data_IF_882855886537
#
_entry.id   IF_882855886537
#
_cell.length_a   1.000
_cell.length_b   1.000
_cell.length_c   1.000
_cell.angle_alpha   90.00
_cell.angle_beta   90.00
_cell.angle_gamma   90.00
#
_symmetry.space_group_name_H-M   'P 1'
#
loop_
_entity.id
_entity.type
_entity.pdbx_description
1 polymer ?
#
# COMPACT_ATOMS: atom_id res chain seq x y z
N UNK A 1 4.26 -27.16 6.60
CA UNK A 1 4.60 -26.08 6.05
C UNK A 1 5.89 -26.09 5.26
N UNK A 2 6.29 -26.14 3.95
CA UNK A 2 7.79 -25.32 3.61
C UNK A 2 8.33 -24.26 4.20
N UNK A 3 9.37 -24.06 4.80
CA UNK A 3 10.12 -22.52 4.77
C UNK A 3 10.77 -22.33 3.71
N UNK A 4 10.54 -21.37 3.89
CA UNK A 4 11.17 -20.40 2.28
C UNK A 4 12.35 -19.40 3.17
N UNK A 5 13.86 -19.60 2.67
CA UNK A 5 14.85 -17.95 3.10
C UNK A 5 14.07 -17.26 3.19
N UNK A 6 13.96 -15.44 3.92
CA UNK A 6 13.69 -14.34 3.42
C UNK A 6 14.17 -13.69 2.50
N UNK A 7 15.72 -13.76 2.13
CA UNK A 7 16.52 -13.04 1.24
C UNK A 7 16.16 -13.87 -0.06
N UNK A 8 15.90 -15.00 -0.27
CA UNK A 8 15.36 -16.11 -1.51
C UNK A 8 14.17 -15.68 -1.85
N UNK A 9 13.45 -15.30 -0.95
CA UNK A 9 11.74 -14.83 -1.27
C UNK A 9 11.95 -13.30 -1.41
N UNK A 10 12.71 -12.74 -0.95
CA UNK A 10 12.70 -11.07 -1.30
C UNK A 10 13.28 -10.94 -3.04
N UNK A 11 14.41 -11.90 -3.24
CA UNK A 11 14.88 -11.34 -4.43
C UNK A 11 14.02 -11.71 -5.72
N UNK A 12 13.24 -13.15 -4.60
CA UNK A 12 12.49 -14.02 -6.11
C UNK A 12 11.04 -13.04 -6.59
N UNK A 13 10.72 -11.81 -5.52
CA UNK A 13 9.25 -11.27 -5.60
C UNK A 13 9.89 -10.08 -6.48
N UNK A 14 10.96 -9.30 -5.91
CA UNK A 14 11.32 -8.37 -6.30
C UNK A 14 11.75 -8.32 -7.80
N UNK A 15 12.30 -9.26 -8.34
CA UNK A 15 12.86 -9.60 -9.72
C UNK A 15 11.29 -10.18 -10.65
N UNK A 16 10.63 -10.47 -9.91
CA UNK A 16 9.20 -10.77 -10.68
C UNK A 16 8.60 -9.50 -11.30
N UNK A 17 8.33 -8.34 -9.73
CA UNK A 17 8.16 -7.51 -10.17
C UNK A 17 8.29 -6.26 -11.59
N UNK A 18 10.08 -6.41 -11.12
CA UNK A 18 10.94 -5.67 -11.99
C UNK A 18 10.59 -6.44 -13.44
N UNK A 19 10.13 -7.79 -13.62
CA UNK A 19 10.18 -8.46 -14.91
C UNK A 19 8.59 -7.68 -15.30
N UNK A 20 7.54 -7.07 -14.46
CA UNK A 20 6.40 -6.47 -15.23
C UNK A 20 6.93 -4.86 -14.97
N UNK A 21 8.03 -4.30 -15.13
CA UNK A 21 8.52 -2.81 -15.84
C UNK A 21 8.59 -2.34 -14.29
N UNK A 22 8.02 -2.50 -13.39
CA UNK A 22 7.49 -1.74 -12.05
C UNK A 22 9.18 -1.23 -11.62
N UNK A 23 9.10 0.00 -11.38
CA UNK A 23 11.03 0.30 -10.89
C UNK A 23 11.42 -0.51 -9.62
N UNK A 24 12.75 -0.31 -9.73
CA UNK A 24 13.49 -1.16 -8.44
C UNK A 24 13.10 -0.78 -7.19
N UNK A 25 12.80 1.06 -6.83
CA UNK A 25 12.42 1.32 -5.70
C UNK A 25 10.74 0.80 -5.37
N UNK A 26 10.06 0.86 -6.25
CA UNK A 26 9.00 -0.06 -5.98
C UNK A 26 8.82 -1.23 -5.90
N UNK A 27 9.50 -2.03 -6.76
CA UNK A 27 9.51 -3.41 -6.44
C UNK A 27 9.99 -3.78 -5.55
N UNK A 28 10.78 -3.21 -4.85
CA UNK A 28 11.51 -3.54 -3.37
C UNK A 28 10.25 -2.92 -2.23
N UNK A 29 9.80 -2.11 -2.49
CA UNK A 29 8.73 -1.69 -1.45
C UNK A 29 7.50 -2.53 -1.15
N UNK A 30 7.03 -2.96 -2.55
CA UNK A 30 5.70 -3.22 -2.40
C UNK A 30 6.25 -5.42 -1.86
N UNK A 31 7.72 -5.82 -2.15
CA UNK A 31 8.17 -6.56 -1.85
C UNK A 31 8.30 -6.98 -0.28
N UNK A 32 8.82 -5.82 0.54
CA UNK A 32 8.83 -5.78 1.79
C UNK A 32 7.43 -5.88 2.64
N UNK A 33 6.29 -4.95 1.91
CA UNK A 33 5.23 -5.00 2.25
C UNK A 33 4.29 -6.36 2.46
N UNK A 34 4.71 -7.25 1.55
CA UNK A 34 3.99 -8.67 1.45
C UNK A 34 5.15 -9.45 2.51
N UNK A 35 6.23 -9.07 2.63
CA UNK A 35 6.84 -10.01 3.48
C UNK A 35 6.55 -9.85 5.00
N UNK A 36 6.52 -8.71 5.22
CA UNK A 36 6.23 -7.95 6.21
C UNK A 36 4.81 -8.74 6.57
N UNK A 37 3.83 -8.56 5.87
CA UNK A 37 2.52 -9.18 6.24
C UNK A 37 2.81 -10.74 6.52
N UNK A 38 3.40 -10.81 5.83
CA UNK A 38 3.77 -12.98 6.43
C UNK A 38 4.65 -12.71 7.86
N UNK A 39 5.27 -11.96 7.73
CA UNK A 39 6.16 -12.18 9.07
C UNK A 39 5.24 -11.71 10.29
N UNK A 40 4.00 -10.73 10.03
CA UNK A 40 3.14 -10.34 11.11
C UNK A 40 2.00 -11.61 11.49
N UNK A 41 2.27 -12.49 10.85
CA UNK A 41 1.04 -13.72 10.84
C UNK A 41 -0.48 -13.37 9.98
N UNK A 42 -0.25 -12.17 8.85
CA UNK A 42 -1.13 -11.81 8.03
C UNK A 42 -1.09 -12.42 6.89
N UNK A 43 -0.91 -13.92 6.37
CA UNK A 43 -0.69 -14.34 5.41
C UNK A 43 -1.61 -14.15 4.00
N UNK A 44 -2.92 -13.88 4.15
CA UNK A 44 -3.82 -13.47 3.52
C UNK A 44 -3.25 -11.98 2.59
N UNK A 45 -2.38 -10.92 3.06
CA UNK A 45 -1.87 -9.95 2.75
C UNK A 45 -0.65 -10.25 2.39
N UNK A 46 0.19 -11.36 2.66
CA UNK A 46 1.64 -11.55 2.02
C UNK A 46 1.78 -12.02 0.56
N UNK A 47 2.94 -12.86 0.47
CA UNK A 47 3.23 -13.11 -0.73
C UNK A 47 2.24 -14.01 -1.77
N UNK A 48 1.20 -14.76 -1.11
CA UNK A 48 0.02 -14.85 -1.94
C UNK A 48 -0.80 -14.03 -2.68
N UNK A 49 0.02 -12.77 -2.63
CA UNK A 49 -1.33 -11.37 -3.29
C UNK A 49 0.00 -11.20 -4.35
N UNK A 50 1.13 -11.92 -4.72
CA UNK A 50 2.38 -11.59 -5.49
C UNK A 50 1.49 -11.89 -7.41
N UNK A 51 0.51 -13.13 -7.54
CA UNK A 51 0.14 -13.78 -8.70
C UNK A 51 -1.15 -12.49 -8.88
N UNK A 52 -1.65 -11.94 -7.94
CA UNK A 52 -2.88 -10.92 -8.36
C UNK A 52 -2.23 -9.40 -8.61
N UNK A 53 -1.19 -8.48 -8.49
CA UNK A 53 -0.84 -8.08 -8.74
C UNK A 53 -0.18 -8.00 -10.11
N UNK A 54 0.52 -9.01 -10.45
CA UNK A 54 1.50 -9.75 -11.62
C UNK A 54 -0.02 -9.60 -12.82
N UNK A 55 -0.92 -10.38 -12.55
CA UNK A 55 -2.20 -10.35 -13.57
C UNK A 55 -2.43 -9.00 -13.91
N UNK A 56 -2.19 -7.94 -12.64
CA UNK A 56 -3.13 -6.75 -12.72
C UNK A 56 -2.15 -5.86 -13.37
N UNK A 57 -0.71 -5.42 -12.95
CA UNK A 57 0.16 -5.23 -14.32
C UNK A 57 0.03 -5.76 -15.54
N UNK A 58 0.01 -6.94 -15.88
CA UNK A 58 0.38 -7.35 -17.37
C UNK A 58 -0.80 -7.39 -17.98
N UNK A 59 -2.19 -6.74 -17.42
CA UNK A 59 -3.21 -6.38 -18.01
C UNK A 59 -3.70 -5.54 -18.48
N UNK A 60 -2.48 -4.43 -17.63
CA UNK A 60 -2.75 -2.83 -17.89
C UNK A 60 -3.64 -2.12 -16.84
N UNK A 61 -4.41 -2.74 -15.28
CA UNK A 61 -5.18 -2.72 -14.82
C UNK A 61 -4.65 -2.10 -13.13
N UNK A 62 -3.17 -2.18 -13.12
CA UNK A 62 -2.39 -1.10 -12.61
C UNK A 62 -0.96 -0.69 -13.26
N UNK A 63 -1.02 0.86 -13.55
CA UNK A 63 0.08 0.99 -13.55
C UNK A 63 1.73 0.86 -13.28
N UNK A 64 2.64 0.47 -13.65
CA UNK A 64 3.86 0.35 -13.85
C UNK A 64 4.66 0.98 -12.77
N UNK A 65 4.69 2.51 -13.73
CA UNK A 65 4.93 3.22 -14.29
C UNK A 65 4.14 4.75 -13.46
N UNK A 66 3.62 5.08 -12.66
CA UNK A 66 2.66 6.00 -12.78
C UNK A 66 3.40 7.44 -12.16
N UNK A 67 2.43 8.59 -12.70
CA UNK A 67 2.86 9.83 -12.74
C UNK A 67 1.86 10.10 -11.65
N UNK A 68 2.78 10.16 -10.31
CA UNK A 68 1.87 10.63 -9.15
C UNK A 68 2.04 12.20 -8.81
N UNK A 69 1.01 12.70 -8.58
CA UNK A 69 0.78 13.96 -8.55
C UNK A 69 0.56 14.12 -6.87
N UNK A 70 1.16 14.86 -6.81
CA UNK A 70 1.03 15.88 -4.93
C UNK A 70 0.45 17.37 -5.23
N UNK A 71 -0.59 17.18 -4.17
CA UNK A 71 -1.13 18.84 -4.21
C UNK A 71 -1.46 18.73 -2.65
N UNK A 72 -1.38 20.03 -2.27
CA UNK A 72 -1.09 20.31 -0.55
C UNK A 72 -2.02 21.70 -0.49
N UNK A 73 -3.60 21.55 -0.36
CA UNK A 73 -4.71 22.52 -0.86
C UNK A 73 -4.44 23.50 1.07
N UNK A 74 -3.82 22.51 1.68
CA UNK A 74 -3.37 23.41 3.42
C UNK A 74 -2.52 22.84 3.89
N UNK A 75 -1.91 23.39 5.17
CA UNK A 75 -0.14 22.88 5.68
C UNK A 75 -0.43 22.00 6.13
N UNK A 76 -1.39 21.06 6.82
CA UNK A 76 -1.62 19.67 7.07
C UNK A 76 -2.44 19.12 6.40
N UNK A 77 -2.83 19.66 5.11
CA UNK A 77 -2.96 18.37 4.21
C UNK A 77 -2.41 18.41 3.24
N UNK A 78 -2.22 16.46 2.57
CA UNK A 78 -1.89 16.56 1.61
C UNK A 78 -2.55 15.23 0.74
N UNK A 79 -2.79 16.20 -0.84
CA UNK A 79 -3.40 15.05 -1.42
C UNK A 79 -2.43 14.17 -2.38
N UNK A 80 -3.07 12.97 -3.17
CA UNK A 80 -2.54 12.35 -3.56
C UNK A 80 -3.29 11.41 -4.85
N UNK A 81 -2.82 11.81 -6.04
CA UNK A 81 -3.28 11.20 -7.25
C UNK A 81 -2.03 10.37 -7.53
N UNK A 82 -2.31 8.94 -7.30
CA UNK A 82 -1.96 7.39 -7.30
C UNK A 82 -1.19 7.11 -9.10
N UNK A 83 -2.11 7.82 -10.06
CA UNK A 83 -2.09 7.42 -12.06
C UNK A 83 -2.43 5.72 -11.79
N UNK A 84 -3.34 5.40 -11.20
CA UNK A 84 -2.97 3.92 -10.88
C UNK A 84 -2.50 2.99 -10.46
N UNK A 85 -1.61 3.09 -10.05
CA UNK A 85 -0.13 2.57 -9.42
C UNK A 85 -0.58 1.89 -8.83
N UNK A 86 0.54 1.32 -8.25
CA UNK A 86 0.61 -0.05 -7.16
C UNK A 86 0.01 0.84 -5.82
N UNK A 87 -0.74 0.50 -5.14
CA UNK A 87 -1.14 1.51 -3.58
C UNK A 87 0.25 1.04 -2.26
N UNK A 88 0.87 0.41 -2.49
CA UNK A 88 2.18 -0.60 -1.81
C UNK A 88 3.02 1.03 -2.05
N UNK A 89 3.67 1.32 -3.32
CA UNK A 89 4.47 2.05 -3.86
C UNK A 89 3.82 3.54 -3.51
N UNK A 90 2.73 3.94 -3.86
CA UNK A 90 2.15 5.46 -3.86
C UNK A 90 1.93 5.73 -2.55
N UNK A 91 1.33 4.62 -1.51
CA UNK A 91 0.93 5.23 -0.19
C UNK A 91 2.49 5.27 0.96
N UNK A 92 3.38 4.33 0.45
CA UNK A 92 4.77 4.52 1.05
C UNK A 92 5.71 5.48 0.39
N UNK A 93 5.64 6.44 -0.52
CA UNK A 93 5.80 7.32 -1.18
C UNK A 93 5.59 8.75 -0.07
N UNK A 94 3.68 8.30 -0.41
CA UNK A 94 3.01 10.04 0.49
C UNK A 94 3.32 9.69 1.87
N UNK A 95 3.92 8.86 2.71
CA UNK A 95 3.89 9.00 3.92
C UNK A 95 5.51 9.44 4.02
N UNK A 96 6.27 9.10 3.41
CA UNK A 96 7.69 9.69 3.44
C UNK A 96 7.61 11.54 3.08
N UNK A 97 7.19 11.29 1.97
CA UNK A 97 6.82 13.06 1.66
C UNK A 97 5.78 13.89 2.96
N UNK A 98 4.87 12.85 3.31
CA UNK A 98 4.25 13.69 4.56
C UNK A 98 5.17 13.88 5.94
N UNK A 99 5.83 13.02 6.00
CA UNK A 99 6.72 13.42 7.32
C UNK A 99 7.39 14.68 7.56
N UNK A 100 8.16 15.41 7.08
CA UNK A 100 8.99 16.64 7.20
C UNK A 100 7.67 17.57 7.26
N UNK A 101 6.24 17.50 6.45
CA UNK A 101 5.17 18.67 6.74
C UNK A 101 4.49 18.10 8.20
N UNK A 102 4.40 16.94 8.47
CA UNK A 102 3.69 16.51 10.11
C UNK A 102 5.18 17.24 10.98
N UNK A 103 6.28 16.93 10.78
CA UNK A 103 6.88 17.74 12.09
C UNK A 103 7.21 19.39 11.98
N UNK A 104 6.87 20.11 11.22
CA UNK A 104 6.60 21.32 10.96
C UNK A 104 5.53 21.60 11.39
N UNK A 105 4.09 21.05 11.33
CA UNK A 105 2.64 21.16 11.12
C UNK A 105 2.13 20.86 12.37
N UNK A 106 2.99 19.70 13.32
CA UNK A 106 2.27 18.95 14.23
C UNK A 106 1.59 18.01 13.85
N UNK A 107 0.87 17.78 12.76
CA UNK A 107 0.16 16.95 12.07
C UNK A 107 0.22 16.80 10.29
N UNK A 108 -0.11 15.87 9.84
CA UNK A 108 -0.85 16.04 8.62
C UNK A 108 -1.91 15.00 7.96
N UNK A 109 -2.73 15.01 7.19
CA UNK A 109 -4.01 14.34 6.89
C UNK A 109 -3.17 13.87 5.43
N UNK A 110 -3.37 12.86 4.80
CA UNK A 110 -2.62 12.21 3.64
C UNK A 110 -4.17 11.48 2.96
N UNK A 111 -4.82 11.79 1.81
CA UNK A 111 -5.46 11.67 1.53
C UNK A 111 -5.06 10.72 -0.21
N UNK A 112 -5.00 10.03 -0.54
CA UNK A 112 -4.67 9.17 -1.83
C UNK A 112 -5.89 8.50 -2.75
N UNK A 113 -6.01 9.23 -4.13
CA UNK A 113 -7.26 8.59 -4.99
C UNK A 113 -6.42 7.77 -6.03
N UNK A 114 -7.00 7.40 -6.91
CA UNK A 114 -6.53 6.88 -8.46
C UNK A 114 -5.36 6.16 -7.79
N UNK A 115 -4.96 4.97 -6.66
CA UNK A 115 -4.41 3.93 -6.26
C UNK A 115 -5.28 2.73 -6.57
N UNK A 116 -4.17 1.60 -6.20
CA UNK A 116 -5.24 0.02 -5.91
C UNK A 116 -4.89 -0.56 -4.53
N UNK A 117 -4.97 -1.77 -4.93
CA UNK A 117 -4.61 -2.69 -2.85
C UNK A 117 -3.28 -2.14 -2.58
N UNK A 118 -2.98 -1.80 -1.38
CA UNK A 118 -2.16 -1.70 -0.70
C UNK A 118 -1.06 -2.10 0.31
N UNK A 119 -1.82 -3.69 0.41
CA UNK A 119 -1.14 -4.65 1.71
C UNK A 119 -1.88 -4.27 2.67
N UNK A 120 -0.64 -4.49 3.46
CA UNK A 120 -1.85 -5.20 5.03
C UNK A 120 -1.31 -3.54 5.40
N UNK A 121 -2.49 -2.79 5.95
CA UNK A 121 -2.69 -1.42 6.41
C UNK A 121 -1.82 -0.87 7.77
N UNK A 122 -1.28 -1.91 8.86
CA UNK A 122 -0.38 -1.54 9.39
C UNK A 122 1.15 -1.63 9.22
N UNK A 123 1.00 -2.10 7.96
CA UNK A 123 2.40 -1.68 7.23
C UNK A 123 3.36 -0.30 7.43
N UNK A 124 2.27 0.92 6.99
CA UNK A 124 2.75 2.16 7.00
C UNK A 124 3.13 2.62 8.56
N UNK A 125 2.45 1.95 9.49
CA UNK A 125 2.41 2.11 10.82
C UNK A 125 4.08 2.03 10.94
N UNK A 126 4.16 1.32 10.77
CA UNK A 126 5.96 1.06 11.11
C UNK A 126 6.83 2.41 10.84
N UNK A 127 6.96 2.71 9.51
CA UNK A 127 7.68 3.86 9.63
C UNK A 127 7.17 5.75 9.95
N UNK A 128 6.16 5.33 10.04
CA UNK A 128 5.79 6.72 10.89
C UNK A 128 5.76 6.37 12.18
N UNK A 129 5.95 5.26 12.99
CA UNK A 129 6.11 5.27 14.60
C UNK A 129 7.71 5.07 14.79
N UNK A 130 8.61 4.51 14.22
CA UNK A 130 9.44 4.51 13.96
C UNK A 130 10.55 5.97 14.02
N UNK A 131 9.64 6.87 13.03
CA UNK A 131 9.53 8.30 13.25
C UNK A 131 9.25 9.32 14.15
N UNK A 132 8.83 8.35 15.39
CA UNK A 132 8.19 9.10 16.56
C UNK A 132 7.16 9.96 16.31
N UNK A 133 6.23 9.30 15.86
CA UNK A 133 4.87 9.76 15.32
C UNK A 133 3.81 8.61 15.70
N UNK A 134 2.82 9.48 15.94
CA UNK A 134 1.02 8.48 16.36
C UNK A 134 0.60 8.24 14.98
N UNK A 135 0.27 7.36 14.31
CA UNK A 135 -0.54 7.32 12.65
C UNK A 135 -1.85 6.64 12.58
N UNK A 136 -3.08 6.86 12.51
CA UNK A 136 -4.13 5.95 11.60
C UNK A 136 -4.00 6.08 10.16
N UNK A 137 -4.21 4.63 9.45
CA UNK A 137 -4.04 4.58 8.40
C UNK A 137 -5.56 3.35 7.85
N UNK A 138 -6.68 4.03 7.02
CA UNK A 138 -7.56 3.35 6.78
C UNK A 138 -7.74 3.41 5.03
N UNK A 139 -8.24 2.22 3.93
CA UNK A 139 -8.56 1.96 2.99
C UNK A 139 -9.80 1.66 3.00
N UNK A 140 -10.55 2.22 1.31
CA UNK A 140 -11.58 1.10 1.29
C UNK A 140 -11.44 0.31 0.21
N UNK A 141 -12.20 -0.52 0.23
CA UNK A 141 -12.11 -2.15 -0.76
C UNK A 141 -13.57 -2.12 -1.51
N UNK A 142 -13.27 -3.39 -2.78
CA UNK A 142 -14.38 -3.24 -3.04
C UNK A 142 -15.61 -4.39 -2.46
N UNK A 143 -16.74 -4.16 -2.87
CA UNK A 143 -18.01 -4.19 -1.97
C UNK A 143 -18.08 -5.82 -1.57
N UNK A 144 -17.93 -6.18 -0.04
CA UNK A 144 -17.84 -7.49 0.36
C UNK A 144 -18.87 -7.73 1.52
N UNK A 145 -18.98 -6.35 2.61
CA UNK A 145 -19.74 -6.90 3.91
C UNK A 145 -21.02 -6.32 3.63
N UNK A 146 -22.06 -6.81 4.30
CA UNK A 146 -23.62 -7.15 4.14
C UNK A 146 -23.78 -5.82 5.75
N UNK A 147 -24.21 -5.07 5.49
CA UNK A 147 -24.64 -4.09 6.79
C UNK A 147 -25.64 -4.89 7.33
N UNK A 148 -25.27 -4.57 8.70
CA UNK A 148 -26.57 -5.01 9.86
C UNK A 148 -27.77 -4.25 9.51
N UNK A 149 -28.74 -5.28 9.22
CA UNK A 149 -30.56 -5.43 8.59
C UNK A 149 -30.37 -4.84 6.81
N UNK A 150 -29.47 -5.34 6.21
CA UNK A 150 -29.18 -5.02 5.07
C UNK A 150 -29.57 -6.37 4.36
N UNK A 151 -30.04 -6.66 2.71
CA UNK A 151 -29.82 -7.96 2.50
C UNK A 151 -28.57 -8.46 1.62
N UNK A 152 -27.88 -7.34 1.08
CA UNK A 152 -26.91 -6.97 -0.58
C UNK A 152 -26.40 -6.47 0.00
N UNK A 153 -24.71 -6.95 0.04
CA UNK A 153 -23.62 -6.17 0.06
C UNK A 153 -23.83 -4.55 -0.56
N UNK A 154 -22.57 -3.95 0.25
CA UNK A 154 -22.37 -2.68 0.04
C UNK A 154 -21.03 -1.93 0.46
N UNK A 155 -20.53 -1.88 1.91
CA UNK A 155 -19.37 -1.60 2.28
C UNK A 155 -18.51 -2.97 1.63
N UNK A 156 -16.71 -2.21 1.48
CA UNK A 156 -15.72 -3.02 1.66
C UNK A 156 -15.15 -3.43 3.25
N UNK A 157 -14.28 -4.40 3.22
CA UNK A 157 -13.94 -4.45 4.54
C UNK A 157 -13.19 -3.63 5.27
N UNK A 158 -12.61 -2.63 4.81
CA UNK A 158 -12.53 -1.10 5.31
C UNK A 158 -11.95 -0.79 6.36
N UNK A 159 -10.35 -1.68 6.52
CA UNK A 159 -9.04 -1.87 7.46
C UNK A 159 -9.34 -0.49 8.09
N UNK A 160 -9.31 -0.25 9.42
CA UNK A 160 -8.53 0.90 10.32
C UNK A 160 -7.03 0.02 10.79
N UNK A 161 -5.47 0.71 10.61
CA UNK A 161 -5.00 0.39 11.69
C UNK A 161 -4.25 1.66 12.12
#
# INVERSE_FOLDING_TARGET
>A
MKQLPYDALRAYCESVLQRCSVPTDDAATVTDCLLYANLSGVDSHGIIRLPHYVTRLTNGSINARPSIRYDRPRPSIMTVDGGDGLGHAITARAVREAMPVCREQGSVTIVIGNSSHFGMAGYYLRDITAAGFVGMVTTHTDVRIVPIGARKPFAGTNPIA
#
